data_IF_412786587009
#
_entry.id   IF_412786587009
#
_cell.length_a   1.000
_cell.length_b   1.000
_cell.length_c   1.000
_cell.angle_alpha   90.00
_cell.angle_beta   90.00
_cell.angle_gamma   90.00
#
_symmetry.space_group_name_H-M   'P 1'
#
loop_
_entity.id
_entity.type
_entity.pdbx_description
1 polymer ?
#
# COMPACT_ATOMS: atom_id res chain seq x y z
N UNK A 1 -14.48 20.37 -20.50
CA UNK A 1 -15.34 19.81 -20.09
C UNK A 1 -14.24 18.60 -19.32
N UNK A 2 -13.35 19.00 -18.51
CA UNK A 2 -13.05 17.64 -17.43
C UNK A 2 -12.32 18.94 -16.09
N UNK A 3 -13.17 19.20 -14.97
CA UNK A 3 -13.11 19.63 -14.01
C UNK A 3 -13.58 18.45 -12.89
N UNK A 4 -12.26 17.38 -13.08
CA UNK A 4 -12.65 15.96 -12.01
C UNK A 4 -11.20 15.90 -11.63
N UNK A 5 -10.66 16.41 -10.46
CA UNK A 5 -9.73 16.26 -9.56
C UNK A 5 -8.84 15.45 -10.20
N UNK A 6 -7.57 16.68 -10.86
CA UNK A 6 -6.25 16.51 -11.26
C UNK A 6 -5.35 16.80 -9.60
N UNK A 7 -4.97 15.35 -9.70
CA UNK A 7 -3.72 15.32 -8.75
C UNK A 7 -2.42 16.04 -8.96
N UNK A 8 -2.02 17.14 -8.61
CA UNK A 8 -0.89 17.61 -8.83
C UNK A 8 0.10 16.54 -8.90
N UNK A 9 0.59 15.90 -9.55
CA UNK A 9 1.47 15.27 -9.81
C UNK A 9 3.45 16.01 -9.83
N UNK A 10 3.19 15.79 -8.59
CA UNK A 10 4.53 16.68 -7.64
C UNK A 10 6.02 15.53 -8.41
N UNK A 11 6.31 16.16 -9.75
CA UNK A 11 7.77 15.52 -9.86
C UNK A 11 8.56 16.92 -9.38
N UNK A 12 8.87 17.00 -8.16
CA UNK A 12 8.98 18.21 -7.63
C UNK A 12 10.25 17.74 -6.52
N UNK A 13 11.25 17.46 -7.20
CA UNK A 13 12.74 17.40 -6.69
C UNK A 13 13.59 16.06 -6.47
N UNK A 14 14.82 16.17 -6.14
CA UNK A 14 15.25 14.86 -5.48
C UNK A 14 14.42 14.55 -4.54
N UNK A 15 14.52 12.69 -4.37
CA UNK A 15 13.64 12.18 -3.52
C UNK A 15 13.31 12.51 -2.31
N UNK A 16 12.18 12.24 -2.23
CA UNK A 16 11.58 12.44 -0.70
C UNK A 16 11.54 11.09 -0.33
N UNK A 17 12.81 10.63 0.27
CA UNK A 17 13.20 9.55 0.59
C UNK A 17 11.75 8.83 1.34
N UNK A 18 11.39 9.60 2.29
CA UNK A 18 10.49 8.94 2.99
C UNK A 18 9.08 8.27 2.17
N UNK A 19 8.64 8.94 1.99
CA UNK A 19 7.38 8.47 0.40
C UNK A 19 7.73 7.26 -0.27
N UNK A 20 8.95 7.48 -1.14
CA UNK A 20 9.51 5.83 -1.85
C UNK A 20 9.96 4.84 -1.25
N UNK A 21 10.29 4.81 -0.13
CA UNK A 21 10.67 4.06 1.06
C UNK A 21 9.47 3.56 1.36
N UNK A 22 8.30 4.17 1.55
CA UNK A 22 7.10 3.18 1.87
C UNK A 22 6.46 2.56 0.81
N UNK A 23 6.71 2.68 -0.41
CA UNK A 23 6.26 2.60 -1.42
C UNK A 23 7.00 1.34 -1.79
N UNK A 24 8.60 1.38 -1.39
CA UNK A 24 9.07 0.03 -2.11
C UNK A 24 9.12 -0.66 -0.97
N UNK A 25 8.96 -0.67 0.10
CA UNK A 25 8.34 -1.46 0.97
C UNK A 25 7.21 -2.35 0.49
N UNK A 26 6.07 -1.53 0.57
CA UNK A 26 5.18 -1.99 -0.24
C UNK A 26 5.30 -3.30 -0.98
N UNK A 27 6.13 -2.79 -1.53
CA UNK A 27 5.58 -3.66 -3.56
C UNK A 27 7.19 -4.76 -2.80
N UNK A 28 8.11 -4.89 -2.49
CA UNK A 28 8.87 -5.90 -1.63
C UNK A 28 7.79 -7.03 -1.16
N UNK A 29 7.15 -6.80 0.21
CA UNK A 29 6.13 -7.50 1.11
C UNK A 29 5.26 -8.05 -0.23
N UNK A 30 4.48 -7.47 -0.77
CA UNK A 30 3.28 -7.34 -1.72
C UNK A 30 3.85 -8.76 -2.60
N UNK A 31 5.16 -8.16 -3.48
CA UNK A 31 5.85 -9.24 -4.24
C UNK A 31 6.57 -10.82 -3.44
N UNK A 32 6.83 -10.72 -2.40
CA UNK A 32 7.27 -12.03 -1.73
C UNK A 32 6.35 -12.53 -0.65
N UNK A 33 5.17 -11.91 -0.26
CA UNK A 33 4.16 -12.55 0.38
C UNK A 33 2.86 -13.09 -0.47
N UNK A 34 2.78 -11.95 -1.46
CA UNK A 34 1.68 -12.28 -2.03
C UNK A 34 1.61 -13.15 -3.81
N UNK A 35 2.86 -12.66 -4.10
CA UNK A 35 2.80 -12.72 -5.44
C UNK A 35 4.19 -14.60 -5.86
N UNK A 36 4.97 -14.25 -5.45
CA UNK A 36 6.21 -15.21 -5.41
C UNK A 36 5.88 -16.51 -4.65
N UNK A 37 5.11 -16.66 -3.57
CA UNK A 37 4.29 -18.02 -3.12
C UNK A 37 3.36 -18.66 -4.20
N UNK A 38 2.87 -18.52 -5.46
CA UNK A 38 1.72 -18.73 -5.83
C UNK A 38 1.78 -18.51 -7.08
N UNK A 39 1.70 -19.81 -7.72
CA UNK A 39 1.61 -19.83 -9.03
C UNK A 39 0.52 -19.46 -9.99
N UNK A 40 0.59 -17.87 -10.03
CA UNK A 40 -0.65 -16.90 -10.97
C UNK A 40 -0.70 -17.26 -12.40
N UNK A 41 -1.81 -17.79 -12.90
CA UNK A 41 -2.17 -18.65 -14.03
C UNK A 41 -2.63 -17.32 -14.99
N UNK A 42 -3.35 -16.30 -14.42
CA UNK A 42 -4.34 -15.22 -15.23
C UNK A 42 -3.85 -13.71 -14.62
N UNK A 43 -4.68 -12.89 -15.44
CA UNK A 43 -4.30 -11.38 -14.89
C UNK A 43 -5.51 -11.05 -13.82
N UNK A 44 -6.70 -11.95 -14.23
CA UNK A 44 -7.82 -12.04 -12.99
C UNK A 44 -7.13 -12.44 -11.50
N UNK A 45 -6.40 -13.69 -11.47
CA UNK A 45 -6.06 -14.34 -10.07
C UNK A 45 -5.00 -13.38 -9.45
N UNK A 46 -4.17 -12.59 -10.86
CA UNK A 46 -3.06 -11.70 -10.21
C UNK A 46 -3.55 -10.14 -9.23
N UNK A 47 -5.16 -9.52 -10.16
CA UNK A 47 -5.32 -8.37 -9.30
C UNK A 47 -6.33 -8.67 -8.34
N UNK A 48 -6.97 -9.88 -8.32
CA UNK A 48 -7.58 -10.31 -6.96
C UNK A 48 -6.88 -10.55 -5.73
N UNK A 49 -5.65 -11.11 -6.44
CA UNK A 49 -4.66 -11.68 -4.84
C UNK A 49 -4.18 -10.15 -4.59
N UNK A 50 -4.21 -8.99 -5.45
CA UNK A 50 -3.23 -8.02 -5.00
C UNK A 50 -4.40 -6.70 -4.22
N UNK A 51 -5.49 -7.37 -4.66
CA UNK A 51 -7.08 -6.36 -4.08
C UNK A 51 -6.97 -6.87 -2.58
N UNK A 52 -6.77 -7.92 -2.60
CA UNK A 52 -6.84 -8.82 -1.15
C UNK A 52 -5.82 -8.61 -0.45
N UNK A 53 -4.59 -8.85 -0.98
CA UNK A 53 -3.22 -8.06 -0.16
C UNK A 53 -3.19 -6.32 0.64
N UNK A 54 -3.66 -5.85 -0.50
CA UNK A 54 -3.82 -4.29 -0.27
C UNK A 54 -5.06 -4.18 0.86
N UNK A 55 -6.16 -4.97 0.90
CA UNK A 55 -6.84 -4.85 2.13
C UNK A 55 -6.15 -5.36 3.44
N UNK A 56 -5.45 -6.47 3.19
CA UNK A 56 -4.83 -7.53 4.55
C UNK A 56 -3.66 -6.18 5.10
N UNK A 57 -2.92 -5.42 3.91
CA UNK A 57 -1.82 -4.58 4.30
C UNK A 57 -2.51 -3.55 5.19
N UNK A 58 -3.72 -3.04 4.31
CA UNK A 58 -4.69 -1.72 5.01
C UNK A 58 -5.17 -1.82 6.18
N UNK A 59 -5.73 -3.56 6.38
CA UNK A 59 -6.65 -3.12 7.92
C UNK A 59 -6.09 -4.29 8.82
N UNK A 60 -5.19 -4.80 8.53
CA UNK A 60 -4.80 -6.10 9.62
C UNK A 60 -3.24 -6.33 9.74
N UNK A 61 -2.46 -5.82 8.78
CA UNK A 61 -1.01 -5.64 9.02
C UNK A 61 -0.50 -5.59 10.19
N UNK A 62 -0.25 -6.32 11.17
CA UNK A 62 0.26 -5.78 12.37
C UNK A 62 1.96 -4.90 12.43
N UNK A 63 2.27 -3.52 12.42
CA UNK A 63 3.15 -2.75 12.18
C UNK A 63 3.65 -2.88 13.37
N UNK A 64 4.98 -3.17 13.99
CA UNK A 64 5.66 -2.70 15.20
C UNK A 64 5.43 -1.21 15.61
N UNK A 65 6.07 -0.72 14.77
CA UNK A 65 6.28 0.70 14.81
C UNK A 65 5.03 1.70 15.36
N UNK A 66 3.89 0.93 15.26
CA UNK A 66 2.26 1.57 15.83
C UNK A 66 1.95 0.99 16.59
N UNK A 67 2.29 0.61 17.44
CA UNK A 67 1.63 -0.29 18.80
C UNK A 67 0.87 -1.27 18.72
N UNK A 68 1.30 -2.16 17.77
CA UNK A 68 0.50 -3.41 16.97
C UNK A 68 -1.06 -2.76 16.46
N UNK A 69 -0.97 -1.11 16.34
CA UNK A 69 -2.65 -1.04 15.77
C UNK A 69 -2.44 -1.19 14.10
N UNK A 70 -3.83 -1.67 13.39
CA UNK A 70 -3.57 -1.19 12.12
C UNK A 70 -3.43 0.25 11.16
N UNK A 71 -3.30 0.26 10.03
CA UNK A 71 -3.26 1.83 9.55
C UNK A 71 -4.45 2.54 9.75
N UNK A 72 -5.59 1.90 9.29
CA UNK A 72 -7.07 2.16 10.02
C UNK A 72 -7.09 2.78 11.48
N UNK A 73 -6.62 1.98 12.58
CA UNK A 73 -6.68 2.10 13.98
C UNK A 73 -5.58 3.43 14.11
N UNK A 74 -4.67 3.24 13.54
CA UNK A 74 -4.13 4.65 14.00
C UNK A 74 -4.51 6.00 13.58
N UNK A 75 -4.69 5.98 12.20
CA UNK A 75 -5.68 7.26 11.78
C UNK A 75 -6.98 7.53 12.50
N UNK A 76 -7.14 6.63 12.82
CA UNK A 76 -8.93 7.16 13.96
C UNK A 76 -7.96 7.52 15.11
N UNK A 77 -7.16 7.18 15.73
CA UNK A 77 -6.15 7.88 17.46
C UNK A 77 -5.51 8.68 16.99
N UNK A 78 -5.48 9.43 15.76
CA UNK A 78 -4.43 10.47 15.05
C UNK A 78 -6.16 11.97 14.84
N UNK A 79 -6.84 11.73 15.04
CA UNK A 79 -8.38 12.35 14.24
C UNK A 79 -9.26 13.05 15.67
N UNK A 80 -8.60 11.72 16.85
CA UNK A 80 -9.23 12.41 18.11
C UNK A 80 -8.58 14.04 19.02
#
# INVERSE_FOLDING_TARGET
CCKRLVPKISMSRRGNCYDNASMESFFSHLKTESLYPYDIRSIEEAQRRIEEYIHFFNNYRPQRKLNKLSPVQYRKQLMG
#
